data_IF_766514206014
#
_entry.id   IF_766514206014
#
_cell.length_a   1.000
_cell.length_b   1.000
_cell.length_c   1.000
_cell.angle_alpha   90.00
_cell.angle_beta   90.00
_cell.angle_gamma   90.00
#
_symmetry.space_group_name_H-M   'P 1'
#
loop_
_entity.id
_entity.type
_entity.pdbx_description
1 polymer ?
#
# COMPACT_ATOMS: atom_id res chain seq x y z
N UNK A 1 9.23 11.86 -12.87
CA UNK A 1 7.75 11.26 -11.87
C UNK A 1 7.75 10.28 -12.23
N UNK A 2 7.80 9.24 -10.95
CA UNK A 2 7.92 7.81 -10.61
C UNK A 2 6.64 7.39 -11.54
N UNK A 3 7.07 6.73 -12.76
CA UNK A 3 5.77 5.80 -13.32
C UNK A 3 4.50 4.94 -11.64
N UNK A 4 4.60 4.40 -11.08
CA UNK A 4 4.37 3.87 -9.84
C UNK A 4 3.77 4.47 -8.92
N UNK A 5 3.97 5.88 -9.13
CA UNK A 5 3.09 7.11 -8.08
C UNK A 5 1.60 7.04 -8.20
N UNK A 6 1.02 7.00 -9.13
CA UNK A 6 -0.32 6.26 -9.41
C UNK A 6 -0.41 4.97 -9.48
N UNK A 7 0.00 4.31 -9.06
CA UNK A 7 -0.52 2.94 -8.44
C UNK A 7 -1.43 2.83 -7.73
N UNK A 8 -2.51 2.19 -7.50
CA UNK A 8 -3.26 2.13 -6.18
C UNK A 8 -2.94 1.37 -4.91
N UNK A 9 -2.57 1.60 -4.13
CA UNK A 9 -1.59 1.18 -3.01
C UNK A 9 -2.85 0.58 -2.25
N UNK A 10 -4.15 0.82 -1.78
CA UNK A 10 -5.44 0.29 -1.45
C UNK A 10 -6.63 0.40 -2.59
N UNK A 11 -6.96 -0.73 -2.46
CA UNK A 11 -8.15 -0.50 -3.29
C UNK A 11 -9.18 -0.33 -2.18
N UNK A 12 -9.43 -0.37 -0.68
CA UNK A 12 -10.41 0.11 0.35
C UNK A 12 -10.74 1.37 0.31
N UNK A 13 -9.45 2.55 0.34
CA UNK A 13 -9.28 4.09 0.06
C UNK A 13 -9.24 4.52 -1.37
N UNK A 14 -9.17 3.60 -2.27
CA UNK A 14 -9.04 3.90 -3.48
C UNK A 14 -7.65 5.22 -4.11
N UNK A 15 -6.74 5.18 -2.89
CA UNK A 15 -5.40 6.06 -2.98
C UNK A 15 -4.49 5.29 -3.49
N UNK A 16 -3.99 5.84 -4.43
CA UNK A 16 -2.25 6.26 -5.00
C UNK A 16 -1.37 5.99 -4.22
N UNK A 17 0.29 5.60 -4.12
CA UNK A 17 0.97 5.88 -3.49
C UNK A 17 1.84 7.12 -3.34
N UNK A 18 1.22 7.79 -3.95
CA UNK A 18 1.49 9.20 -4.18
C UNK A 18 0.52 9.67 -3.34
N UNK A 19 -0.68 9.77 -2.95
CA UNK A 19 -1.36 10.22 -1.86
C UNK A 19 -1.23 9.64 -0.29
N UNK A 20 -1.13 8.36 -0.13
CA UNK A 20 -0.49 7.56 0.92
C UNK A 20 1.03 7.98 1.24
N UNK A 21 1.87 8.60 0.49
CA UNK A 21 2.81 9.43 0.72
C UNK A 21 2.36 10.70 2.01
N UNK A 22 1.73 11.06 0.37
CA UNK A 22 1.31 12.79 1.29
C UNK A 22 0.58 12.77 2.88
N UNK A 23 -0.22 11.85 2.76
CA UNK A 23 -0.25 11.60 4.64
C UNK A 23 0.20 11.55 4.82
N UNK A 24 1.12 10.33 4.80
CA UNK A 24 2.41 9.71 6.07
C UNK A 24 3.03 11.08 6.19
N UNK A 25 3.62 11.70 5.09
CA UNK A 25 4.14 13.01 5.10
C UNK A 25 3.90 14.34 5.93
N UNK A 26 2.39 14.09 5.78
CA UNK A 26 1.79 15.36 6.75
C UNK A 26 0.91 14.94 8.25
N UNK A 27 1.61 13.37 8.58
CA UNK A 27 0.73 12.83 9.68
C UNK A 27 2.06 12.63 10.63
N UNK A 28 1.92 12.71 12.15
CA UNK A 28 3.10 11.98 12.81
C UNK A 28 2.58 10.60 13.70
N UNK A 29 0.97 10.57 13.21
CA UNK A 29 0.86 9.63 14.10
C UNK A 29 1.31 8.03 13.79
N UNK A 30 1.10 7.52 14.82
CA UNK A 30 1.68 6.30 14.93
C UNK A 30 1.02 5.45 13.72
N UNK A 31 1.62 4.30 12.70
CA UNK A 31 1.15 3.16 11.81
C UNK A 31 0.12 2.86 11.50
N UNK A 32 -1.00 3.20 12.69
CA UNK A 32 -2.19 2.04 13.33
C UNK A 32 -2.97 3.11 13.02
N UNK A 33 -2.88 4.24 13.37
CA UNK A 33 -3.74 5.64 12.54
C UNK A 33 -3.18 6.27 10.69
N UNK A 34 -2.09 6.44 11.12
CA UNK A 34 -1.68 6.53 9.65
C UNK A 34 -2.58 5.82 8.33
N UNK A 35 -2.32 4.89 8.45
CA UNK A 35 -2.80 3.66 7.84
C UNK A 35 -4.39 3.67 7.40
N UNK A 36 -5.16 4.28 8.65
CA UNK A 36 -6.79 4.66 8.94
C UNK A 36 -7.10 5.47 7.89
N UNK A 37 -6.13 6.34 7.91
CA UNK A 37 -6.80 7.89 7.26
C UNK A 37 -5.97 7.48 5.96
N UNK A 38 -5.26 6.58 5.02
CA UNK A 38 -5.30 6.19 3.71
C UNK A 38 -6.25 4.93 3.32
N UNK A 39 -6.94 4.12 3.84
CA UNK A 39 -7.55 2.97 4.15
C UNK A 39 -8.62 2.91 4.06
N UNK A 40 -9.37 3.88 4.93
CA UNK A 40 -10.25 4.20 5.83
C UNK A 40 -11.22 2.54 6.18
N UNK A 41 -10.41 1.69 6.28
CA UNK A 41 -10.88 0.20 6.54
C UNK A 41 -10.05 -0.08 7.85
N UNK A 42 -10.67 -1.39 8.48
CA UNK A 42 -9.78 -2.07 9.43
C UNK A 42 -9.19 -3.25 9.20
N UNK A 43 -8.98 -3.70 7.43
CA UNK A 43 -8.50 -4.93 7.40
C UNK A 43 -7.43 -5.19 7.13
N UNK A 44 -6.58 -6.01 6.99
CA UNK A 44 -4.88 -6.55 6.80
C UNK A 44 -4.69 -6.63 5.61
N UNK A 45 -5.64 -6.20 4.22
CA UNK A 45 -5.55 -6.23 3.07
C UNK A 45 -4.38 -5.64 2.44
N UNK A 46 -4.21 -4.30 2.92
CA UNK A 46 -3.28 -3.52 2.27
C UNK A 46 -1.91 -3.13 3.14
N UNK A 47 -1.81 -3.93 4.24
CA UNK A 47 -1.10 -3.83 5.37
C UNK A 47 0.40 -3.69 5.13
N UNK A 48 1.07 -4.85 3.98
CA UNK A 48 2.46 -4.90 3.54
C UNK A 48 2.89 -4.05 2.89
N UNK A 49 2.73 -3.28 1.77
CA UNK A 49 2.75 -2.34 1.06
C UNK A 49 2.62 -0.99 1.87
N UNK A 50 1.66 -0.72 2.85
CA UNK A 50 1.24 0.55 3.72
C UNK A 50 2.42 0.64 4.53
N UNK A 51 2.83 -0.74 5.18
CA UNK A 51 3.84 -0.80 6.16
C UNK A 51 5.20 -0.28 6.07
N UNK A 52 5.41 -0.94 4.38
CA UNK A 52 7.04 -0.97 3.77
C UNK A 52 6.66 1.09 3.39
N UNK A 53 5.94 1.03 2.96
CA UNK A 53 5.74 2.95 2.80
C UNK A 53 5.86 3.58 3.87
N UNK A 54 4.79 3.65 4.96
CA UNK A 54 5.19 4.39 6.73
C UNK A 54 6.75 4.25 6.27
N UNK A 55 7.11 2.81 6.51
CA UNK A 55 8.91 2.97 7.48
C UNK A 55 9.63 3.66 5.91
N UNK A 56 9.38 3.56 4.77
CA UNK A 56 9.99 4.50 3.83
C UNK A 56 9.90 5.73 3.61
N UNK A 57 8.74 6.46 4.38
CA UNK A 57 8.82 7.87 4.83
C UNK A 57 9.08 8.44 6.11
N UNK A 58 9.10 7.61 6.82
CA UNK A 58 9.88 7.72 8.20
C UNK A 58 11.18 8.14 8.12
N UNK A 59 12.17 7.17 7.23
CA UNK A 59 13.58 6.91 7.04
C UNK A 59 13.71 8.02 5.69
N UNK A 60 13.14 8.27 4.96
CA UNK A 60 13.04 9.34 4.05
C UNK A 60 13.57 9.14 2.61
N UNK A 61 13.58 7.82 2.67
CA UNK A 61 14.14 6.93 0.99
C UNK A 61 12.99 6.24 0.61
N UNK A 62 12.32 6.35 -0.57
CA UNK A 62 11.21 6.48 -0.86
C UNK A 62 11.53 5.31 -2.35
N UNK A 63 11.26 3.90 -1.99
CA UNK A 63 11.18 3.33 -3.06
C UNK A 63 9.93 2.46 -3.70
N UNK A 64 9.49 3.83 -4.68
CA UNK A 64 8.42 3.35 -5.41
C UNK A 64 8.37 2.04 -6.27
N UNK A 65 9.40 1.55 -6.41
CA UNK A 65 9.08 0.15 -7.29
C UNK A 65 9.28 -1.50 -6.33
N UNK A 66 10.11 -1.08 -5.29
CA UNK A 66 9.37 -2.15 -3.86
C UNK A 66 7.78 -1.94 -3.78
N UNK A 67 7.29 -0.36 -3.16
CA UNK A 67 5.77 -0.81 -2.91
C UNK A 67 5.19 -1.08 -4.31
N UNK A 68 5.52 -0.73 -5.52
CA UNK A 68 4.48 -1.48 -6.80
C UNK A 68 4.43 -3.17 -6.97
N UNK A 69 5.65 -3.60 -6.35
CA UNK A 69 6.02 -5.10 -5.95
C UNK A 69 4.92 -5.24 -5.21
N UNK A 70 5.13 -4.97 -4.18
CA UNK A 70 4.79 -5.33 -2.60
C UNK A 70 3.32 -5.56 -2.94
N UNK A 71 2.35 -3.91 -3.89
CA UNK A 71 1.05 -4.27 -4.01
C UNK A 71 0.55 -5.43 -5.30
N UNK A 72 1.46 -5.41 -6.37
CA UNK A 72 1.34 -6.84 -7.34
C UNK A 72 1.02 -8.07 -6.27
N UNK A 73 2.38 -8.40 -5.45
CA UNK A 73 2.78 -9.61 -4.61
C UNK A 73 0.98 -9.58 -3.58
N UNK A 74 0.63 -8.85 -3.55
CA UNK A 74 -0.68 -9.05 -2.69
C UNK A 74 -1.98 -8.92 -3.94
N UNK A 75 -1.68 -8.31 -4.98
CA UNK A 75 -2.65 -9.14 -5.95
C UNK A 75 -2.60 -10.56 -6.40
N UNK A 76 -1.63 -10.69 -6.82
CA UNK A 76 -1.65 -12.20 -7.18
C UNK A 76 -1.90 -13.28 -6.33
N UNK A 77 -1.55 -13.10 -4.71
CA UNK A 77 -1.94 -14.19 -3.56
C UNK A 77 -3.77 -13.92 -3.79
N UNK A 78 -4.58 -12.66 -4.02
CA UNK A 78 -5.78 -12.94 -4.10
C UNK A 78 -5.99 -13.90 -5.16
N UNK A 79 -6.14 -13.54 -6.28
CA UNK A 79 -6.12 -14.11 -7.59
C UNK A 79 -5.89 -15.74 -7.48
N UNK A 80 -4.88 -16.27 -6.89
CA UNK A 80 -4.14 -17.84 -6.69
C UNK A 80 -5.21 -18.16 -5.66
N UNK A 81 -6.35 -18.02 -5.16
CA UNK A 81 -7.48 -18.44 -4.18
C UNK A 81 -8.67 -18.37 -5.52
N UNK A 82 -8.51 -18.26 -6.67
CA UNK A 82 -10.06 -18.84 -7.45
C UNK A 82 -8.68 -19.65 -8.58
N UNK A 83 -7.94 -20.60 -8.86
CA UNK A 83 -7.07 -21.11 -9.09
C UNK A 83 -7.16 -22.51 -9.10
N UNK A 84 -8.02 -23.24 -7.81
CA UNK A 84 -7.45 -24.78 -7.36
C UNK A 84 -9.36 -25.24 -7.50
N UNK A 85 -9.39 -25.43 -8.74
CA UNK A 85 -10.65 -26.38 -8.87
C UNK A 85 -10.67 -26.63 -10.11
N UNK A 86 -9.88 -27.42 -11.06
CA UNK A 86 -9.50 -28.33 -12.43
C UNK A 86 -8.70 -29.44 -11.94
N UNK A 87 -9.35 -30.74 -11.97
CA UNK A 87 -8.66 -31.48 -11.57
C UNK A 87 -8.80 -32.56 -10.81
#
# INVERSE_FOLDING_TARGET
MHEYASKIICECGHKTIQDAVDIFKSTTLPYKKAKKLVTECNQTCCRRPLMALFNMVEFGEIDYEEIAFLIDQKNNRRDETEGENDG
#
